data_IF_002190202123
#
_entry.id   IF_002190202123
#
_cell.length_a   1.000
_cell.length_b   1.000
_cell.length_c   1.000
_cell.angle_alpha   90.00
_cell.angle_beta   90.00
_cell.angle_gamma   90.00
#
_symmetry.space_group_name_H-M   'P 1'
#
loop_
_entity.id
_entity.type
_entity.pdbx_description
1 polymer ?
#
# COMPACT_ATOMS: atom_id res chain seq x y z
N UNK A 1 -27.96 -11.65 -14.69
CA UNK A 1 -26.82 -10.99 -14.59
C UNK A 1 -26.38 -10.64 -13.36
N UNK A 2 -27.01 -10.71 -12.25
CA UNK A 2 -26.58 -10.91 -10.43
C UNK A 2 -25.69 -12.28 -10.63
N UNK A 3 -26.32 -13.64 -11.02
CA UNK A 3 -25.66 -14.69 -10.19
C UNK A 3 -24.13 -14.83 -10.68
N UNK A 4 -23.80 -14.24 -12.25
CA UNK A 4 -22.59 -14.65 -12.81
C UNK A 4 -21.77 -13.47 -11.90
N UNK A 5 -22.21 -12.79 -11.23
CA UNK A 5 -21.07 -12.18 -9.94
C UNK A 5 -21.01 -12.61 -9.28
N UNK A 6 -21.94 -13.08 -8.79
CA UNK A 6 -21.75 -13.95 -7.22
C UNK A 6 -20.58 -14.64 -7.39
N UNK A 7 -21.09 -16.17 -8.32
CA UNK A 7 -20.24 -16.63 -8.91
C UNK A 7 -18.99 -16.12 -8.62
N UNK A 8 -18.36 -15.66 -9.45
CA UNK A 8 -17.34 -14.89 -9.61
C UNK A 8 -17.04 -14.41 -7.99
N UNK A 9 -17.63 -13.68 -7.82
CA UNK A 9 -16.91 -12.91 -6.47
C UNK A 9 -16.92 -14.21 -5.42
N UNK A 10 -18.07 -15.18 -5.42
CA UNK A 10 -17.46 -16.63 -4.77
C UNK A 10 -16.23 -17.40 -4.70
N UNK A 11 -15.84 -17.10 -5.90
CA UNK A 11 -14.60 -18.23 -6.49
C UNK A 11 -13.56 -17.15 -6.32
N UNK A 12 -13.38 -15.56 -6.30
CA UNK A 12 -12.13 -14.74 -5.53
C UNK A 12 -12.47 -14.77 -4.14
N UNK A 13 -12.77 -14.69 -3.66
CA UNK A 13 -13.37 -15.29 -2.25
C UNK A 13 -12.59 -16.64 -1.60
N UNK A 14 -13.15 -17.35 -2.65
CA UNK A 14 -12.12 -18.85 -2.29
C UNK A 14 -10.84 -18.83 -2.31
N UNK A 15 -10.40 -18.14 -3.57
CA UNK A 15 -8.78 -17.82 -3.65
C UNK A 15 -8.21 -17.13 -2.59
N UNK A 16 -9.06 -16.15 -2.02
CA UNK A 16 -8.03 -14.66 -1.54
C UNK A 16 -9.33 -14.53 -0.35
N UNK A 17 -9.26 -14.70 0.55
CA UNK A 17 -9.83 -14.52 2.32
C UNK A 17 -9.28 -14.35 3.42
N UNK A 18 -9.49 -13.22 4.03
CA UNK A 18 -10.46 -12.26 4.01
C UNK A 18 -10.13 -11.11 2.91
N UNK A 19 -11.02 -10.50 2.47
CA UNK A 19 -11.47 -9.32 1.20
C UNK A 19 -11.98 -7.89 1.75
N UNK A 20 -11.88 -7.09 2.04
CA UNK A 20 -12.86 -5.87 1.81
C UNK A 20 -13.60 -5.62 0.74
N UNK A 21 -14.89 -5.41 0.75
CA UNK A 21 -15.95 -5.09 -0.33
C UNK A 21 -15.08 -4.26 -1.36
N UNK A 22 -14.28 -4.00 -1.46
CA UNK A 22 -13.82 -2.59 -2.42
C UNK A 22 -12.50 -3.71 -3.05
N UNK A 23 -11.78 -4.53 -2.38
CA UNK A 23 -10.75 -5.60 -3.12
C UNK A 23 -12.01 -6.34 -4.07
N UNK A 24 -13.07 -6.91 -3.26
CA UNK A 24 -13.97 -8.03 -4.15
C UNK A 24 -14.28 -7.28 -5.56
N UNK A 25 -14.49 -6.23 -5.24
CA UNK A 25 -15.17 -5.36 -6.60
C UNK A 25 -13.95 -5.13 -7.19
N UNK A 26 -13.16 -4.76 -7.38
CA UNK A 26 -11.63 -4.57 -7.99
C UNK A 26 -11.20 -5.87 -8.92
N UNK A 27 -11.41 -6.66 -8.00
CA UNK A 27 -11.04 -8.39 -8.72
C UNK A 27 -12.35 -8.58 -9.67
N UNK A 28 -13.16 -7.95 -9.78
CA UNK A 28 -14.51 -8.04 -10.42
C UNK A 28 -14.18 -7.37 -11.88
N UNK A 29 -13.90 -5.86 -11.61
CA UNK A 29 -13.48 -4.79 -12.41
C UNK A 29 -12.17 -5.42 -13.20
N UNK A 30 -11.12 -6.28 -12.76
CA UNK A 30 -10.01 -6.77 -13.57
C UNK A 30 -10.30 -7.83 -14.32
N UNK A 31 -11.04 -8.68 -13.75
CA UNK A 31 -11.87 -9.87 -14.08
C UNK A 31 -12.60 -9.72 -15.79
N UNK A 32 -13.15 -7.98 -15.94
CA UNK A 32 -14.02 -7.01 -17.01
C UNK A 32 -15.30 -8.08 -17.04
N UNK A 33 -15.86 -8.80 -15.19
CA UNK A 33 -16.97 -8.96 -15.16
C UNK A 33 -18.08 -7.38 -14.73
N UNK A 34 -17.74 -6.84 -14.72
CA UNK A 34 -18.17 -5.48 -14.23
C UNK A 34 -17.26 -4.35 -14.30
N UNK A 35 -17.37 -3.13 -15.02
CA UNK A 35 -17.36 -2.17 -15.43
C UNK A 35 -17.06 -0.99 -13.83
N UNK A 36 -15.94 -0.54 -14.08
CA UNK A 36 -15.57 0.47 -13.01
C UNK A 36 -16.21 2.01 -13.01
N UNK A 37 -17.43 1.98 -12.23
CA UNK A 37 -18.46 2.42 -12.06
C UNK A 37 -18.85 2.51 -10.08
N UNK A 38 -19.14 3.39 -9.87
CA UNK A 38 -19.78 4.15 -8.24
C UNK A 38 -20.99 3.16 -8.08
N UNK A 39 -21.80 3.05 -9.36
CA UNK A 39 -23.24 2.42 -9.40
C UNK A 39 -22.60 0.98 -8.71
N UNK A 40 -21.83 0.28 -9.89
CA UNK A 40 -21.39 -1.10 -9.58
C UNK A 40 -20.96 -1.54 -8.80
N UNK A 41 -20.41 -0.47 -7.85
CA UNK A 41 -19.87 -0.72 -6.35
C UNK A 41 -20.85 -0.76 -5.34
N UNK A 42 -22.18 0.34 -5.31
CA UNK A 42 -22.73 -0.17 -4.16
C UNK A 42 -24.17 -1.35 -4.91
N UNK A 43 -23.99 -2.15 -6.04
CA UNK A 43 -24.79 -3.05 -6.48
C UNK A 43 -24.07 -4.38 -6.02
N UNK A 44 -22.37 -4.53 -5.85
CA UNK A 44 -21.10 -5.41 -5.45
C UNK A 44 -21.57 -5.03 -3.55
N UNK A 45 -21.68 -4.79 -3.22
CA UNK A 45 -21.98 -4.24 -1.78
C UNK A 45 -22.84 -5.17 -1.39
N UNK A 46 -24.08 -4.30 -2.01
CA UNK A 46 -25.96 -5.07 -1.61
C UNK A 46 -25.76 -6.60 -1.80
N UNK A 47 -25.03 -6.89 -3.34
CA UNK A 47 -24.97 -8.52 -3.79
C UNK A 47 -23.95 -9.27 -2.52
N UNK A 48 -23.14 -8.71 -1.96
CA UNK A 48 -21.95 -9.49 -0.72
C UNK A 48 -22.75 -9.20 0.00
N UNK A 49 -23.65 -8.39 1.06
CA UNK A 49 -24.15 -8.41 2.14
C UNK A 49 -25.23 -9.91 2.04
N UNK A 50 -25.99 -9.44 0.73
CA UNK A 50 -26.88 -10.78 0.30
C UNK A 50 -26.70 -12.10 0.54
N UNK A 51 -25.57 -12.49 -0.18
CA UNK A 51 -24.93 -13.33 -0.13
C UNK A 51 -24.92 -14.26 1.46
N UNK A 52 -23.75 -13.26 2.36
CA UNK A 52 -23.61 -13.50 3.38
C UNK A 52 -24.99 -13.76 4.13
N UNK A 53 -25.70 -12.83 4.29
CA UNK A 53 -27.62 -13.18 5.15
C UNK A 53 -27.78 -14.58 4.88
N UNK A 54 -28.15 -14.97 3.25
CA UNK A 54 -28.10 -16.55 3.07
C UNK A 54 -27.56 -17.14 2.88
N UNK A 55 -26.07 -17.18 3.94
CA UNK A 55 -25.20 -18.07 3.64
C UNK A 55 -23.87 -18.50 2.74
N UNK A 56 -24.29 -18.09 1.42
CA UNK A 56 -23.74 -18.22 0.42
C UNK A 56 -22.33 -18.02 0.77
N UNK A 57 -21.53 -16.85 1.56
CA UNK A 57 -20.38 -16.39 1.44
C UNK A 57 -20.23 -16.49 3.23
N UNK A 58 -19.27 -17.13 4.10
CA UNK A 58 -19.17 -17.08 5.23
C UNK A 58 -18.51 -15.40 5.48
N UNK A 59 -19.15 -14.85 6.90
CA UNK A 59 -19.08 -14.00 7.30
C UNK A 59 -17.59 -13.38 7.33
N UNK A 60 -16.60 -14.25 7.55
CA UNK A 60 -15.29 -14.01 7.91
C UNK A 60 -14.40 -13.97 6.60
N UNK A 61 -15.14 -14.11 5.48
CA UNK A 61 -14.41 -14.21 4.75
C UNK A 61 -14.77 -12.70 3.49
N UNK A 62 -15.07 -11.71 4.73
CA UNK A 62 -15.29 -10.35 3.76
C UNK A 62 -15.32 -9.62 5.34
N UNK A 63 -14.13 -8.85 5.06
CA UNK A 63 -13.96 -7.84 6.25
C UNK A 63 -13.97 -6.59 6.23
N UNK A 64 -14.33 -5.49 7.13
CA UNK A 64 -14.91 -3.90 7.16
C UNK A 64 -13.92 -3.92 7.99
N UNK A 65 -12.45 -2.93 7.20
CA UNK A 65 -11.73 -2.15 7.92
C UNK A 65 -11.87 -0.80 9.07
N UNK A 66 -13.06 -0.33 8.31
CA UNK A 66 -13.44 1.15 8.97
C UNK A 66 -14.50 0.68 10.15
N UNK A 67 -15.00 0.14 10.10
CA UNK A 67 -16.12 -0.53 11.20
C UNK A 67 -15.85 -1.29 11.97
N UNK A 68 -14.78 -1.57 12.61
CA UNK A 68 -14.17 -2.23 13.66
C UNK A 68 -14.95 -1.76 14.96
N UNK A 69 -15.38 -2.41 15.49
CA UNK A 69 -15.82 -1.61 17.17
C UNK A 69 -14.53 -1.78 17.67
N UNK A 70 -14.21 -0.68 18.65
CA UNK A 70 -13.42 -0.02 19.68
C UNK A 70 -13.69 -1.33 20.67
N UNK A 71 -13.20 -2.80 20.40
CA UNK A 71 -12.48 -3.50 21.82
C UNK A 71 -11.34 -3.01 22.17
N UNK A 72 -11.24 -3.18 23.99
CA UNK A 72 -9.85 -3.76 24.79
C UNK A 72 -9.55 -4.91 24.02
N UNK A 73 -8.05 -5.40 24.19
CA UNK A 73 -7.31 -6.41 24.09
C UNK A 73 -7.60 -6.72 25.12
N UNK A 74 -8.22 -8.38 25.29
CA UNK A 74 -8.22 -9.18 26.32
C UNK A 74 -7.64 -10.73 26.10
N UNK A 75 -7.39 -11.32 26.91
CA UNK A 75 -7.06 -12.47 26.50
C UNK A 75 -7.53 -13.63 28.31
N UNK A 76 -7.45 -15.21 28.01
CA UNK A 76 -8.15 -15.86 28.95
C UNK A 76 -7.07 -16.21 29.80
N UNK A 77 -5.87 -16.09 29.36
CA UNK A 77 -4.68 -16.60 29.81
C UNK A 77 -3.62 -16.00 29.29
N UNK A 78 -2.08 -16.89 30.05
CA UNK A 78 -0.83 -16.46 29.47
C UNK A 78 -0.75 -17.52 28.22
N UNK A 79 -1.26 -18.13 27.91
CA UNK A 79 -1.12 -19.23 26.05
C UNK A 79 -1.40 -18.44 25.19
N UNK A 80 -2.95 -17.95 25.98
CA UNK A 80 -3.78 -17.44 24.69
C UNK A 80 -3.20 -15.56 24.13
N UNK A 81 -2.19 -14.55 25.33
CA UNK A 81 -1.61 -13.97 24.99
C UNK A 81 -0.55 -13.65 24.40
N UNK A 82 0.12 -15.60 24.76
CA UNK A 82 1.87 -15.52 23.98
C UNK A 82 1.37 -16.20 22.48
N UNK A 83 0.09 -16.38 21.99
CA UNK A 83 0.00 -16.61 20.96
C UNK A 83 -0.23 -15.66 20.12
N UNK A 84 -1.13 -14.54 20.82
CA UNK A 84 -1.08 -12.84 20.12
C UNK A 84 0.32 -12.29 19.64
N UNK A 85 1.49 -12.39 20.93
CA UNK A 85 2.63 -11.89 20.94
C UNK A 85 3.56 -13.06 19.84
N UNK A 86 3.34 -13.68 19.83
CA UNK A 86 4.42 -14.68 18.60
C UNK A 86 3.73 -14.29 17.39
N UNK A 87 2.16 -13.73 17.15
CA UNK A 87 1.72 -13.26 15.74
C UNK A 87 2.50 -11.95 15.53
N UNK A 88 1.72 -11.47 16.35
CA UNK A 88 2.47 -9.66 16.69
C UNK A 88 4.17 -9.65 16.26
N UNK A 89 5.24 -10.38 16.87
CA UNK A 89 6.39 -10.30 16.58
C UNK A 89 6.96 -10.19 15.27
N UNK A 90 7.56 -9.13 15.33
CA UNK A 90 8.64 -9.10 13.97
C UNK A 90 9.95 -8.67 14.67
N UNK A 91 10.81 -9.03 13.89
CA UNK A 91 12.16 -8.37 14.19
C UNK A 91 12.13 -7.43 13.00
N UNK A 92 13.20 -6.66 13.58
CA UNK A 92 13.55 -5.28 12.83
C UNK A 92 14.36 -5.39 11.61
N UNK A 93 13.66 -5.47 10.44
CA UNK A 93 14.55 -5.52 9.19
C UNK A 93 15.71 -4.64 9.01
N UNK A 94 15.52 -3.29 9.48
CA UNK A 94 16.15 -2.49 9.28
C UNK A 94 17.99 -2.33 9.33
N UNK A 95 17.68 -3.01 10.81
CA UNK A 95 19.21 -3.13 11.52
C UNK A 95 20.01 -3.53 10.46
N UNK A 96 19.96 -4.48 9.65
CA UNK A 96 21.05 -5.41 9.11
C UNK A 96 21.06 -4.71 7.58
N UNK A 97 20.02 -3.76 6.89
CA UNK A 97 20.13 -3.51 5.33
C UNK A 97 20.59 -2.47 5.52
N UNK A 98 21.15 -2.31 3.78
CA UNK A 98 22.31 -1.06 3.51
C UNK A 98 21.62 0.30 3.50
N UNK A 99 20.57 0.28 3.11
CA UNK A 99 19.71 1.82 3.03
C UNK A 99 18.11 1.74 3.62
N UNK A 100 17.65 2.80 4.29
CA UNK A 100 16.01 2.70 4.59
C UNK A 100 15.02 2.34 3.27
N UNK A 101 14.36 1.46 3.08
CA UNK A 101 13.33 1.72 1.93
C UNK A 101 12.13 2.13 2.52
N UNK A 102 11.22 3.24 1.83
CA UNK A 102 9.87 3.99 2.11
C UNK A 102 8.97 3.86 1.10
N UNK A 103 7.60 3.47 0.81
CA UNK A 103 6.64 3.42 -0.29
C UNK A 103 5.88 4.70 0.06
N UNK A 104 5.83 5.45 -0.74
CA UNK A 104 4.73 6.70 -0.62
C UNK A 104 3.70 6.38 -1.92
N UNK A 105 1.90 6.63 -1.29
CA UNK A 105 1.04 6.26 -2.51
C UNK A 105 0.14 7.35 -2.23
N UNK A 106 0.12 8.29 -3.10
CA UNK A 106 -0.86 9.17 -3.27
C UNK A 106 -2.46 8.98 -3.37
N UNK A 107 -2.86 7.31 -3.37
CA UNK A 107 -3.82 6.96 -3.74
C UNK A 107 -4.56 6.26 -2.65
N UNK A 108 -5.26 6.64 -1.60
CA UNK A 108 -5.55 5.83 0.03
C UNK A 108 -6.93 4.49 -0.99
N UNK A 109 -7.48 4.70 -1.59
CA UNK A 109 -7.65 3.21 -2.64
C UNK A 109 -7.27 1.91 -3.00
N UNK A 110 -5.67 2.60 -3.16
CA UNK A 110 -4.44 1.44 -3.64
C UNK A 110 -3.96 1.05 -2.10
N UNK A 111 -4.20 1.62 -1.14
CA UNK A 111 -3.14 1.11 0.11
C UNK A 111 -3.36 -0.34 0.66
N UNK A 112 -4.30 -1.13 0.66
CA UNK A 112 -4.74 -2.36 0.94
C UNK A 112 -3.60 -3.11 -0.04
N UNK A 113 -3.39 -3.19 -1.18
CA UNK A 113 -2.73 -3.61 -2.26
C UNK A 113 -1.12 -3.78 -1.53
N UNK A 114 -0.94 -2.22 -1.69
CA UNK A 114 0.59 -2.54 -1.33
C UNK A 114 0.89 -2.95 0.13
N UNK A 115 -0.09 -2.64 1.37
CA UNK A 115 0.46 -2.87 2.43
C UNK A 115 0.71 -4.71 2.21
N UNK A 116 -0.54 -5.07 1.57
CA UNK A 116 0.03 -6.85 1.44
C UNK A 116 0.98 -7.13 0.82
N UNK A 117 1.22 -6.23 -0.01
CA UNK A 117 3.30 -6.65 -0.43
C UNK A 117 3.91 -6.16 0.08
N UNK A 118 3.78 -5.16 0.99
CA UNK A 118 4.98 -4.31 1.77
C UNK A 118 5.10 -5.14 3.08
N UNK A 119 4.30 -5.97 3.67
CA UNK A 119 4.20 -6.39 5.00
C UNK A 119 5.40 -7.36 5.12
N UNK A 120 5.65 -8.25 3.92
CA UNK A 120 6.50 -9.37 4.16
C UNK A 120 8.05 -8.52 3.96
N UNK A 121 8.19 -7.44 3.64
CA UNK A 121 9.50 -7.00 3.99
C UNK A 121 9.69 -5.99 4.60
N UNK A 122 8.98 -5.55 5.51
CA UNK A 122 9.09 -4.78 6.49
C UNK A 122 8.54 -3.18 6.03
N UNK A 123 9.12 -3.03 4.67
CA UNK A 123 8.79 -1.48 4.76
C UNK A 123 7.63 -0.86 4.98
N UNK A 124 7.89 0.48 5.49
CA UNK A 124 6.79 1.28 5.24
C UNK A 124 5.98 2.03 4.18
N UNK A 125 4.67 1.94 4.64
CA UNK A 125 3.79 2.27 3.89
C UNK A 125 3.18 3.68 3.84
N UNK A 126 3.79 5.20 3.33
CA UNK A 126 3.13 6.26 3.68
C UNK A 126 2.16 6.75 2.77
N UNK A 127 0.87 6.76 3.07
CA UNK A 127 -0.43 7.29 1.92
C UNK A 127 -0.95 8.35 2.50
N UNK A 128 -0.94 9.11 1.49
CA UNK A 128 -0.93 10.61 0.96
C UNK A 128 -2.40 10.76 1.02
N UNK A 129 -3.17 11.65 1.84
CA UNK A 129 -5.06 12.01 1.59
C UNK A 129 -5.13 13.15 1.81
N UNK A 130 -5.29 13.51 0.67
CA UNK A 130 -4.45 15.18 0.21
C UNK A 130 -3.64 15.49 0.55
N UNK A 131 -2.82 16.99 0.48
CA UNK A 131 -1.46 17.13 0.24
C UNK A 131 -1.23 16.85 1.81
N UNK A 132 -0.12 15.92 1.67
CA UNK A 132 1.18 15.57 3.03
C UNK A 132 0.95 17.05 3.64
N UNK A 133 0.26 16.59 4.80
CA UNK A 133 0.48 17.99 6.16
C UNK A 133 1.92 17.72 6.92
N UNK A 134 2.45 18.59 6.90
CA UNK A 134 3.54 19.21 7.29
C UNK A 134 4.17 17.97 8.67
N UNK A 135 2.97 17.34 9.35
CA UNK A 135 3.39 16.16 10.19
C UNK A 135 3.64 14.94 9.76
N UNK A 136 3.42 14.62 8.53
CA UNK A 136 3.84 13.61 7.41
C UNK A 136 4.86 13.38 7.09
N UNK A 137 5.77 14.73 6.63
CA UNK A 137 6.99 14.56 6.25
C UNK A 137 7.68 14.99 7.89
N UNK A 138 7.28 15.19 8.81
CA UNK A 138 8.47 15.33 10.32
C UNK A 138 8.33 14.11 10.71
N UNK A 139 7.03 13.18 10.80
CA UNK A 139 7.02 11.99 11.15
C UNK A 139 8.27 10.98 9.80
N UNK A 140 8.06 11.30 8.88
CA UNK A 140 9.03 10.61 7.72
C UNK A 140 10.37 11.08 8.03
N UNK A 141 11.36 12.22 8.55
CA UNK A 141 12.34 13.09 8.29
C UNK A 141 13.07 12.29 9.82
N UNK A 142 11.81 11.99 10.87
CA UNK A 142 12.58 11.63 12.21
C UNK A 142 12.96 10.36 11.61
N UNK A 143 12.35 9.75 11.01
CA UNK A 143 12.79 7.88 10.57
C UNK A 143 14.12 8.18 10.06
N UNK A 144 14.05 9.01 8.75
CA UNK A 144 15.00 9.32 8.15
C UNK A 144 16.53 9.74 8.67
N UNK A 145 16.20 10.48 9.78
CA UNK A 145 17.55 10.43 10.49
C UNK A 145 18.39 9.92 11.21
N UNK A 146 17.37 8.72 11.81
CA UNK A 146 17.67 7.79 12.19
C UNK A 146 18.70 6.34 11.26
N UNK A 147 18.10 6.59 10.25
CA UNK A 147 18.53 5.16 9.35
C UNK A 147 20.21 5.99 8.47
N UNK A 148 19.91 7.65 8.09
CA UNK A 148 20.68 8.12 7.51
C UNK A 148 20.64 8.27 5.52
N UNK A 149 21.05 6.59 5.31
CA UNK A 149 20.32 6.74 3.65
C UNK A 149 18.92 6.43 3.77
N UNK A 150 18.24 7.09 2.89
CA UNK A 150 16.89 6.57 2.26
C UNK A 150 16.67 6.68 0.95
N UNK A 151 15.87 5.84 0.46
CA UNK A 151 15.49 5.80 -0.75
C UNK A 151 13.74 5.44 -0.78
N UNK A 152 13.15 6.23 -1.24
CA UNK A 152 11.83 6.62 -1.07
C UNK A 152 11.16 5.97 -2.73
N UNK A 153 10.41 5.63 -2.72
CA UNK A 153 9.40 4.78 -4.16
C UNK A 153 8.30 5.51 -3.89
N UNK A 154 8.14 6.31 -4.82
CA UNK A 154 6.65 7.30 -4.98
C UNK A 154 6.01 6.48 -6.42
N UNK A 155 4.78 6.40 -5.73
CA UNK A 155 3.15 5.83 -6.53
C UNK A 155 2.58 6.88 -6.80
N UNK A 156 2.54 7.83 -7.43
CA UNK A 156 1.24 8.83 -7.66
C UNK A 156 0.74 8.62 -9.30
N UNK A 157 -0.29 9.35 -9.74
CA UNK A 157 -1.24 9.74 -10.89
C UNK A 157 0.05 10.28 -11.61
N UNK A 158 -0.38 10.30 -12.82
CA UNK A 158 0.34 10.94 -13.88
C UNK A 158 -0.29 12.06 -14.71
N UNK A 159 -0.79 13.14 -13.75
CA UNK A 159 -1.15 14.27 -13.67
C UNK A 159 -0.18 15.78 -13.70
N UNK A 160 -0.12 17.17 -14.21
CA UNK A 160 0.87 17.91 -13.24
C UNK A 160 1.22 18.16 -12.04
N UNK A 161 0.01 17.39 -11.05
CA UNK A 161 0.72 17.49 -9.45
C UNK A 161 1.78 16.45 -9.33
N UNK A 162 0.85 15.11 -10.09
CA UNK A 162 1.72 13.97 -9.56
C UNK A 162 3.05 14.11 -10.36
N UNK A 163 3.56 14.85 -11.24
CA UNK A 163 4.89 15.04 -11.37
C UNK A 163 5.38 16.14 -10.89
N UNK A 164 4.48 16.75 -10.24
CA UNK A 164 5.63 17.91 -9.19
C UNK A 164 5.70 17.14 -8.33
N UNK A 165 4.80 16.15 -7.93
CA UNK A 165 4.94 15.12 -5.73
C UNK A 165 6.88 15.48 -5.65
N UNK A 166 7.12 14.78 -6.29
CA UNK A 166 8.79 14.38 -6.79
C UNK A 166 9.24 15.44 -5.86
N UNK A 167 9.51 16.27 -6.91
CA UNK A 167 10.06 17.83 -6.53
C UNK A 167 9.48 18.46 -5.04
N UNK A 168 8.06 18.53 -4.78
CA UNK A 168 7.70 18.95 -3.64
C UNK A 168 7.86 18.26 -2.39
N UNK A 169 8.29 17.22 -2.85
CA UNK A 169 8.56 15.79 -1.39
C UNK A 169 10.02 16.54 -1.72
N UNK A 170 10.69 16.62 -2.31
CA UNK A 170 12.09 16.77 -1.59
C UNK A 170 12.30 17.75 -1.27
N UNK A 171 11.90 19.04 -1.53
CA UNK A 171 11.69 20.02 -0.95
C UNK A 171 11.72 20.08 0.26
N UNK A 172 10.15 19.53 0.99
CA UNK A 172 9.63 19.68 2.09
C UNK A 172 10.76 18.43 2.61
N UNK A 173 11.24 17.87 2.53
CA UNK A 173 12.23 16.32 3.38
C UNK A 173 13.00 17.10 3.69
N UNK A 174 14.16 18.36 2.79
CA UNK A 174 14.85 18.69 2.66
C UNK A 174 15.04 20.26 3.48
N UNK A 175 13.70 21.01 3.60
CA UNK A 175 13.08 22.00 4.51
C UNK A 175 12.81 21.52 5.90
N UNK A 176 12.55 19.87 5.93
CA UNK A 176 12.55 19.71 7.46
C UNK A 176 13.99 19.26 8.10
N UNK A 177 14.56 18.41 7.27
CA UNK A 177 15.95 18.24 7.49
C UNK A 177 17.26 18.91 7.98
N UNK A 178 17.37 20.52 7.46
CA UNK A 178 17.85 21.65 7.81
C UNK A 178 16.71 22.09 9.22
N UNK A 179 15.77 22.32 9.54
CA UNK A 179 15.32 22.56 10.77
C UNK A 179 15.54 21.54 11.50
N UNK A 180 15.49 20.36 11.47
CA UNK A 180 16.24 19.17 12.31
C UNK A 180 18.05 19.28 12.65
N UNK A 181 18.71 20.09 11.94
CA UNK A 181 19.78 19.98 11.80
C UNK A 181 20.52 18.65 11.88
N UNK A 182 19.88 18.13 10.40
CA UNK A 182 20.25 17.06 9.88
C UNK A 182 20.40 17.32 8.54
N UNK A 183 20.78 17.79 8.09
CA UNK A 183 21.64 17.98 6.53
C UNK A 183 21.83 17.39 5.61
N UNK A 184 22.50 16.27 6.11
CA UNK A 184 23.32 15.38 5.70
C UNK A 184 22.70 13.80 5.35
N UNK A 185 21.53 14.09 5.70
CA UNK A 185 20.67 12.75 4.97
C UNK A 185 20.07 12.71 4.09
N UNK A 186 21.21 11.74 3.34
CA UNK A 186 21.09 11.15 1.87
C UNK A 186 19.42 10.58 1.84
N UNK A 187 18.87 11.32 0.51
CA UNK A 187 17.29 10.90 0.25
C UNK A 187 17.08 10.89 -0.89
N UNK A 188 16.90 9.55 -1.47
CA UNK A 188 16.23 9.79 -2.94
C UNK A 188 15.20 9.13 -3.17
N UNK A 189 14.71 10.38 -4.24
CA UNK A 189 13.04 10.07 -4.55
C UNK A 189 13.34 9.34 -6.07
N UNK A 190 12.47 8.53 -6.13
CA UNK A 190 11.79 7.89 -7.26
C UNK A 190 10.59 7.59 -8.16
N UNK A 191 10.38 7.94 -8.72
CA UNK A 191 8.87 7.76 -9.05
C UNK A 191 9.03 6.33 -10.05
N UNK A 192 8.15 5.73 -9.27
CA UNK A 192 8.15 3.91 -9.33
C UNK A 192 6.85 3.89 -10.77
N UNK A 193 5.55 4.30 -10.37
CA UNK A 193 4.61 5.02 -10.99
C UNK A 193 3.60 5.76 -11.21
N UNK A 194 2.95 6.56 -11.69
CA UNK A 194 2.53 6.26 -13.55
C UNK A 194 4.10 6.46 -13.83
N UNK A 195 4.31 6.37 -15.50
CA UNK A 195 5.16 6.99 -16.09
C UNK A 195 4.65 7.17 -17.26
N UNK A 196 4.84 7.74 -18.34
CA UNK A 196 4.47 7.96 -19.86
C UNK A 196 4.94 6.81 -20.49
N UNK A 197 6.05 6.20 -19.93
CA UNK A 197 6.29 4.08 -20.72
C UNK A 197 5.01 3.67 -20.30
N UNK A 198 4.76 3.90 -19.23
CA UNK A 198 3.15 2.86 -18.58
C UNK A 198 2.50 2.98 -19.52
N UNK A 199 1.90 4.44 -19.41
CA UNK A 199 0.24 5.05 -20.39
C UNK A 199 0.58 4.42 -22.18
N UNK A 200 1.63 4.46 -22.67
CA UNK A 200 1.83 3.66 -24.00
C UNK A 200 2.13 2.62 -23.99
N UNK A 201 2.94 1.47 -23.15
CA UNK A 201 3.13 -0.06 -22.67
C UNK A 201 1.59 -0.77 -22.44
N UNK A 202 0.99 0.11 -21.16
CA UNK A 202 -0.55 -0.51 -20.94
C UNK A 202 -1.80 -0.13 -21.98
N UNK A 203 -1.79 0.87 -22.59
CA UNK A 203 -2.62 1.46 -23.21
C UNK A 203 -3.43 1.96 -22.58
N UNK A 204 -3.04 2.71 -21.28
CA UNK A 204 -4.25 2.95 -20.19
C UNK A 204 -5.18 4.10 -20.86
N UNK A 205 -6.14 4.59 -20.33
CA UNK A 205 -7.24 5.14 -20.75
C UNK A 205 -6.96 6.52 -20.13
N UNK A 206 -6.66 8.07 -21.14
CA UNK A 206 -6.21 9.29 -20.55
C UNK A 206 -7.48 9.88 -20.67
N UNK A 207 -7.16 10.82 -19.92
CA UNK A 207 -8.44 11.72 -19.26
C UNK A 207 -7.80 13.04 -19.94
N UNK A 208 -8.11 14.31 -20.45
CA UNK A 208 -7.37 15.41 -20.24
C UNK A 208 -6.77 15.79 -18.79
N UNK A 209 -5.65 16.82 -18.80
CA UNK A 209 -4.93 17.43 -17.85
C UNK A 209 -6.01 18.62 -17.47
N UNK A 210 -5.92 19.05 -16.22
CA UNK A 210 -6.90 19.56 -15.31
C UNK A 210 -6.64 21.34 -15.71
N UNK A 211 -7.18 21.51 -16.28
CA UNK A 211 -6.43 22.72 -17.15
C UNK A 211 -6.39 24.19 -15.66
N UNK A 212 -7.23 23.87 -14.71
CA UNK A 212 -7.13 25.26 -13.65
C UNK A 212 -5.59 24.57 -13.00
N UNK A 213 -5.03 23.85 -13.23
CA UNK A 213 -4.14 23.62 -12.25
C UNK A 213 -2.74 24.58 -12.77
N UNK A 214 -1.73 25.38 -12.16
CA UNK A 214 -0.96 26.48 -11.85
C UNK A 214 -0.15 25.69 -12.86
N UNK A 215 0.12 24.26 -12.81
CA UNK A 215 1.29 23.41 -12.98
C UNK A 215 1.03 22.95 -14.39
N UNK A 216 -0.08 22.81 -15.17
CA UNK A 216 -1.16 22.24 -16.56
C UNK A 216 -0.17 22.82 -17.10
N UNK A 217 0.44 24.12 -17.61
CA UNK A 217 0.82 24.38 -19.05
C UNK A 217 2.37 23.78 -18.89
N UNK A 218 3.48 23.82 -17.91
CA UNK A 218 4.89 23.05 -18.16
C UNK A 218 4.26 21.45 -18.65
N UNK A 219 3.12 20.95 -17.49
CA UNK A 219 2.95 19.27 -17.91
C UNK A 219 2.68 19.27 -19.27
N UNK A 220 1.75 20.16 -20.18
CA UNK A 220 0.95 19.81 -21.05
C UNK A 220 2.10 20.38 -22.43
N UNK A 221 3.31 20.83 -22.30
CA UNK A 221 4.31 21.06 -22.74
C UNK A 221 5.19 20.08 -23.13
N UNK A 222 5.65 19.22 -21.83
CA UNK A 222 6.53 17.93 -21.67
C UNK A 222 6.05 16.80 -21.86
N UNK A 223 4.73 16.36 -21.90
CA UNK A 223 3.84 15.00 -21.93
C UNK A 223 2.42 15.48 -22.37
N UNK A 224 2.16 16.57 -22.89
CA UNK A 224 0.99 16.99 -23.90
C UNK A 224 -0.44 16.88 -22.72
N UNK A 225 -1.67 17.24 -23.24
CA UNK A 225 -2.86 17.32 -22.27
C UNK A 225 -3.68 15.96 -22.17
N UNK A 226 -2.37 15.39 -21.04
CA UNK A 226 -3.03 13.92 -20.87
C UNK A 226 -2.71 13.34 -19.41
N UNK A 227 -4.07 13.19 -18.65
CA UNK A 227 -3.60 12.65 -17.36
C UNK A 227 -4.36 11.47 -17.21
N UNK A 228 -3.62 10.53 -16.30
CA UNK A 228 -3.78 9.20 -15.98
C UNK A 228 -4.07 8.67 -14.33
N UNK A 229 -4.74 8.55 -13.88
CA UNK A 229 -5.25 8.25 -12.77
C UNK A 229 -3.84 6.44 -11.95
N UNK A 230 -3.51 6.17 -11.07
CA UNK A 230 -2.47 5.33 -10.84
C UNK A 230 -3.60 3.91 -11.11
N UNK A 231 -4.60 3.96 -10.31
CA UNK A 231 -6.19 2.84 -10.68
C UNK A 231 -6.50 2.64 -12.04
N UNK A 232 -5.98 3.14 -12.97
CA UNK A 232 -6.04 2.92 -14.49
C UNK A 232 -4.90 1.89 -14.45
N UNK A 233 -3.72 1.72 -13.46
CA UNK A 233 -2.92 0.55 -14.37
C UNK A 233 -3.22 -0.93 -13.26
N UNK A 234 -2.83 -2.04 -14.09
CA UNK A 234 -3.60 -3.28 -14.03
C UNK A 234 -3.19 -3.66 -12.58
N UNK A 235 -3.59 -3.83 -11.64
CA UNK A 235 -3.33 -4.58 -9.99
C UNK A 235 -2.60 -5.58 -10.01
N UNK A 236 -2.33 -6.64 -11.48
CA UNK A 236 -1.23 -7.87 -10.93
C UNK A 236 0.15 -6.44 -11.43
N UNK A 237 0.08 -5.83 -12.27
CA UNK A 237 1.25 -4.69 -12.86
C UNK A 237 1.63 -3.91 -11.51
N UNK A 238 1.21 -3.40 -10.98
CA UNK A 238 1.36 -2.93 -10.16
C UNK A 238 1.93 -3.54 -8.68
N UNK A 239 1.57 -4.66 -8.52
CA UNK A 239 2.29 -5.52 -7.18
C UNK A 239 3.77 -5.88 -7.90
N UNK A 240 3.45 -6.27 -8.81
CA UNK A 240 5.30 -7.17 -9.79
C UNK A 240 6.13 -5.69 -9.91
N UNK A 241 5.46 -4.71 -9.87
CA UNK A 241 6.71 -3.91 -9.85
C UNK A 241 6.87 -3.04 -8.51
N UNK A 242 5.80 -2.81 -7.81
CA UNK A 242 6.12 -2.68 -6.11
C UNK A 242 7.28 -3.96 -5.73
N UNK A 243 6.81 -4.59 -5.67
CA UNK A 243 7.93 -6.01 -5.57
C UNK A 243 8.94 -5.80 -5.83
N UNK A 244 9.50 -5.40 -7.46
CA UNK A 244 10.27 -5.39 -7.73
C UNK A 244 11.48 -4.15 -7.83
N UNK A 245 10.60 -3.24 -7.59
CA UNK A 245 11.41 -2.14 -7.03
C UNK A 245 12.04 -2.02 -5.99
N UNK A 246 11.07 -2.79 -4.19
CA UNK A 246 11.59 -3.37 -3.57
C UNK A 246 12.81 -4.22 -3.14
N UNK A 247 12.49 -5.18 -4.25
CA UNK A 247 13.72 -6.10 -3.80
C UNK A 247 14.58 -5.75 -4.35
N UNK A 248 14.31 -4.80 -5.34
CA UNK A 248 15.83 -4.40 -5.99
C UNK A 248 16.59 -3.34 -5.09
N UNK A 249 16.35 -3.19 -4.08
CA UNK A 249 16.71 -1.81 -3.11
C UNK A 249 17.21 -2.45 -1.63
N UNK A 250 17.21 -3.91 -1.50
CA UNK A 250 17.11 -4.57 -0.42
C UNK A 250 18.17 -5.94 -0.49
N UNK A 251 18.79 -5.63 0.38
CA UNK A 251 19.59 -7.37 0.43
C UNK A 251 18.62 -8.49 1.20
N UNK A 252 18.47 -9.30 0.24
CA UNK A 252 17.54 -10.44 0.58
C UNK A 252 18.19 -11.71 1.12
N UNK A 253 19.66 -11.58 1.38
CA UNK A 253 20.28 -12.56 1.72
C UNK A 253 19.84 -11.81 3.70
N UNK A 254 20.55 -10.63 3.72
CA UNK A 254 20.10 -10.21 5.03
C UNK A 254 18.89 -10.33 5.78
N UNK A 255 18.09 -10.28 4.60
CA UNK A 255 16.51 -10.47 4.85
C UNK A 255 16.05 -11.55 5.33
N UNK A 256 16.46 -12.83 4.60
CA UNK A 256 16.43 -14.42 4.80
C UNK A 256 16.84 -14.27 5.91
N UNK A 257 18.12 -14.07 6.40
CA UNK A 257 18.44 -14.29 7.70
C UNK A 257 17.81 -13.86 8.73
N UNK A 258 17.12 -12.54 9.11
CA UNK A 258 16.90 -12.11 10.24
C UNK A 258 15.48 -11.99 10.05
N UNK A 259 14.59 -13.01 9.08
CA UNK A 259 13.75 -13.96 9.48
C UNK A 259 13.44 -15.47 10.17
N UNK A 260 14.59 -15.81 9.11
CA UNK A 260 15.01 -16.89 9.89
C UNK A 260 14.99 -17.23 11.50
N UNK A 261 16.07 -15.57 12.02
CA UNK A 261 16.15 -15.34 13.10
C UNK A 261 14.88 -14.72 13.96
N UNK A 262 13.79 -14.57 13.62
CA UNK A 262 12.47 -13.84 14.09
C UNK A 262 11.75 -15.24 14.42
N UNK A 263 11.85 -16.02 13.21
CA UNK A 263 10.84 -17.23 13.05
C UNK A 263 11.35 -18.31 14.92
N UNK A 264 12.55 -18.41 14.84
CA UNK A 264 13.41 -18.94 16.13
C UNK A 264 12.99 -18.22 17.51
N UNK A 265 12.77 -16.67 17.33
CA UNK A 265 12.79 -15.81 18.60
C UNK A 265 11.00 -16.15 18.77
N UNK A 266 10.12 -16.32 17.94
CA UNK A 266 9.08 -16.42 17.93
C UNK A 266 8.25 -17.78 19.20
N UNK A 267 9.40 -19.06 18.60
CA UNK A 267 8.91 -20.08 19.44
C UNK A 267 9.81 -19.75 20.80
N UNK A 268 10.75 -19.37 21.06
CA UNK A 268 10.98 -18.69 22.04
C UNK A 268 10.46 -18.14 22.86
N UNK A 269 10.00 -17.27 22.48
CA UNK A 269 8.48 -15.91 23.03
C UNK A 269 7.83 -16.85 23.61
N UNK A 270 7.15 -18.07 22.83
CA UNK A 270 5.71 -18.62 23.40
C UNK A 270 6.52 -19.71 24.74
N UNK A 271 7.30 -20.11 24.59
CA UNK A 271 8.36 -20.79 26.14
C UNK A 271 8.26 -19.96 26.82
N UNK A 272 8.72 -18.86 26.69
CA UNK A 272 9.33 -18.32 27.90
C UNK A 272 7.97 -17.42 28.50
N UNK A 273 7.05 -17.40 27.75
CA UNK A 273 5.47 -17.02 28.16
C UNK A 273 5.29 -17.82 28.81
N UNK A 274 4.90 -18.92 27.95
CA UNK A 274 4.62 -20.38 29.03
C UNK A 274 5.09 -21.31 29.95
N UNK A 275 5.99 -20.92 30.03
CA UNK A 275 7.05 -21.74 31.41
C UNK A 275 6.43 -21.34 32.66
N UNK A 276 5.42 -21.70 33.03
CA UNK A 276 4.88 -21.71 34.42
C UNK A 276 4.57 -22.56 34.93
#
# INVERSE_FOLDING_TARGET
MSRRRLEVAIQVLREQHPMTVRQVYYQLVARQVLPNKVTMYQAVSELLRDARKNGDIPWEWIEDRLRRPRAVSMWSDLSDFAETVRRAYRRDVWATQPNYVEVWLEKDALSGIFDDVLKDYGVTLNVGRGFDGWDSIRNAGDRYIEHGGVTILYFGDFDPSGEDMVRSLRERIDEYLEIANSPFVNVEIIKCALTAADIARYKLPSDFAKKTDSRAKKFIAEHGDVSVELDALPVAVLRERLESEVTARLDLDELAEVKEAEETERVRLVELLTAA
#
